data_IF_282510716506
#
_entry.id   IF_282510716506
#
_cell.length_a   1.000
_cell.length_b   1.000
_cell.length_c   1.000
_cell.angle_alpha   90.00
_cell.angle_beta   90.00
_cell.angle_gamma   90.00
#
_symmetry.space_group_name_H-M   'P 1'
#
loop_
_entity.id
_entity.type
_entity.pdbx_description
1 polymer ?
#
# COMPACT_ATOMS: atom_id res chain seq x y z
N UNK A 1 -37.00 52.83 -25.84
CA UNK A 1 -36.73 51.31 -25.85
C UNK A 1 -35.49 51.38 -24.41
N UNK A 2 -35.33 50.61 -23.76
CA UNK A 2 -34.30 49.76 -23.02
C UNK A 2 -33.60 50.65 -22.42
N UNK A 3 -33.58 51.19 -21.33
CA UNK A 3 -33.40 50.64 -19.72
C UNK A 3 -31.98 50.53 -19.20
N UNK A 4 -31.23 51.60 -18.49
CA UNK A 4 -30.55 51.69 -17.40
C UNK A 4 -30.47 50.38 -16.69
N UNK A 5 -29.25 49.98 -16.59
CA UNK A 5 -28.74 48.78 -15.56
C UNK A 5 -27.73 49.06 -14.83
N UNK A 6 -27.89 49.07 -13.41
CA UNK A 6 -27.33 49.74 -12.39
C UNK A 6 -26.49 48.20 -12.25
N UNK A 7 -25.32 48.30 -11.98
CA UNK A 7 -24.10 47.78 -11.27
C UNK A 7 -24.39 48.00 -9.82
N UNK A 8 -24.99 46.50 -9.30
CA UNK A 8 -24.76 45.99 -7.77
C UNK A 8 -22.81 45.46 -7.91
N UNK A 9 -22.29 46.07 -6.85
CA UNK A 9 -21.23 45.80 -6.60
C UNK A 9 -21.32 44.16 -5.49
N UNK A 10 -21.94 43.17 -5.59
CA UNK A 10 -21.87 42.60 -4.25
C UNK A 10 -21.00 42.10 -4.18
N UNK A 11 -20.15 42.66 -2.90
CA UNK A 11 -19.25 42.36 -2.20
C UNK A 11 -19.48 41.06 -1.13
N UNK A 12 -18.10 39.60 -1.89
CA UNK A 12 -18.52 38.31 -1.54
C UNK A 12 -17.27 38.97 -0.13
N UNK A 13 -17.83 39.10 1.03
CA UNK A 13 -17.74 38.56 2.31
C UNK A 13 -16.89 37.43 2.16
N UNK A 14 -15.55 37.12 1.82
CA UNK A 14 -15.12 35.63 1.86
C UNK A 14 -15.32 35.59 3.32
N UNK A 15 -15.99 34.84 4.57
CA UNK A 15 -16.03 34.09 5.73
C UNK A 15 -14.63 33.53 5.45
N UNK A 16 -13.82 33.72 5.95
CA UNK A 16 -12.65 32.88 6.50
C UNK A 16 -13.07 31.57 7.91
N UNK A 17 -13.54 30.53 7.15
CA UNK A 17 -13.87 29.60 8.18
C UNK A 17 -12.23 29.25 8.59
N UNK A 18 -12.31 30.03 9.95
CA UNK A 18 -11.29 28.87 10.52
C UNK A 18 -11.32 27.51 10.57
N UNK A 19 -9.90 27.09 10.11
CA UNK A 19 -9.28 25.80 10.30
C UNK A 19 -9.89 25.63 12.16
N UNK A 20 -10.74 24.54 12.41
CA UNK A 20 -11.03 23.95 13.15
C UNK A 20 -10.23 23.40 13.57
N UNK A 21 -9.03 23.98 15.05
CA UNK A 21 -8.28 23.49 15.88
C UNK A 21 -8.31 22.29 16.27
N UNK A 22 -7.75 20.75 15.61
CA UNK A 22 -7.33 19.92 16.37
C UNK A 22 -7.16 20.19 17.83
N UNK A 23 -7.87 19.19 18.79
CA UNK A 23 -8.00 20.17 19.99
C UNK A 23 -6.98 19.31 20.95
N UNK A 24 -6.26 18.58 20.29
CA UNK A 24 -4.97 18.49 20.71
C UNK A 24 -3.48 19.04 20.52
N UNK A 25 -3.22 19.73 19.48
CA UNK A 25 -2.03 20.18 18.91
C UNK A 25 -1.12 20.81 19.95
N UNK A 26 0.38 20.93 20.18
CA UNK A 26 0.91 21.23 21.53
C UNK A 26 1.34 23.06 20.60
N UNK A 27 1.41 23.61 21.78
CA UNK A 27 1.55 24.90 21.50
C UNK A 27 3.29 25.09 21.41
N UNK A 28 3.67 26.07 20.57
CA UNK A 28 5.34 26.15 20.25
C UNK A 28 5.46 26.89 21.05
N UNK A 29 6.43 26.46 22.09
CA UNK A 29 7.72 27.48 22.60
C UNK A 29 8.22 28.49 21.86
N UNK A 30 8.63 29.47 22.38
CA UNK A 30 9.03 30.85 21.60
C UNK A 30 10.93 30.21 22.32
N UNK A 31 11.55 29.89 21.18
CA UNK A 31 13.32 29.72 21.48
C UNK A 31 14.03 30.67 20.17
N UNK A 32 15.06 30.46 19.88
CA UNK A 32 16.15 31.43 19.19
C UNK A 32 16.47 30.18 18.54
N UNK A 33 16.69 30.30 16.92
CA UNK A 33 16.59 29.40 15.89
C UNK A 33 17.74 29.29 16.22
N UNK A 34 17.96 27.56 16.28
CA UNK A 34 19.02 26.57 15.59
C UNK A 34 19.58 26.51 14.44
N UNK A 35 20.71 26.53 14.05
CA UNK A 35 21.30 26.20 12.74
C UNK A 35 21.64 24.38 13.26
N UNK A 36 20.46 23.54 12.36
CA UNK A 36 20.74 22.00 12.27
C UNK A 36 20.87 21.45 11.69
N UNK A 37 21.30 20.37 11.20
CA UNK A 37 21.16 19.67 9.48
C UNK A 37 20.04 18.89 9.24
N UNK A 38 19.46 19.15 10.04
CA UNK A 38 17.47 18.64 10.02
C UNK A 38 17.18 19.04 8.35
N UNK A 39 16.25 18.12 7.76
CA UNK A 39 15.40 18.64 6.72
C UNK A 39 14.65 19.08 6.70
N UNK A 40 14.13 18.93 8.11
CA UNK A 40 12.90 19.60 8.28
C UNK A 40 13.14 21.09 9.89
N UNK A 41 12.69 22.07 9.93
CA UNK A 41 12.77 22.47 11.28
C UNK A 41 11.21 22.07 12.19
N UNK A 42 12.42 21.93 13.51
CA UNK A 42 11.33 21.15 14.35
C UNK A 42 10.20 22.14 15.13
N UNK A 43 9.16 22.10 15.62
CA UNK A 43 8.31 22.68 16.78
C UNK A 43 9.46 21.96 17.83
N UNK A 44 9.35 23.49 18.89
CA UNK A 44 9.99 23.44 20.27
C UNK A 44 8.40 23.24 20.68
N UNK A 45 8.33 22.11 21.87
CA UNK A 45 7.03 22.20 22.47
C UNK A 45 7.84 22.04 24.20
N UNK A 46 7.45 22.69 25.35
CA UNK A 46 7.45 22.74 26.58
C UNK A 46 6.81 21.75 27.07
N UNK A 47 6.90 21.60 28.45
CA UNK A 47 6.24 20.80 29.54
C UNK A 47 6.25 19.53 28.72
N UNK A 48 6.68 19.16 28.09
CA UNK A 48 6.61 17.71 27.45
C UNK A 48 7.40 16.79 28.59
N UNK A 49 7.16 16.74 29.82
CA UNK A 49 7.17 15.67 30.65
C UNK A 49 7.17 14.11 30.10
N UNK A 50 8.01 13.23 30.84
CA UNK A 50 7.96 11.91 30.53
C UNK A 50 6.29 11.20 30.71
N UNK A 51 5.51 11.66 29.03
CA UNK A 51 4.29 10.82 28.96
C UNK A 51 3.94 9.30 28.41
N UNK A 52 4.46 8.92 29.19
CA UNK A 52 3.91 6.99 28.70
C UNK A 52 4.76 6.65 27.97
N UNK A 53 4.30 5.50 27.26
CA UNK A 53 4.98 4.63 25.80
C UNK A 53 5.04 5.78 24.49
N UNK A 54 5.76 4.87 23.83
CA UNK A 54 5.66 5.60 22.41
C UNK A 54 4.45 6.17 21.72
N UNK A 55 3.26 5.43 21.86
CA UNK A 55 2.31 5.49 21.26
C UNK A 55 1.63 7.10 21.78
N UNK A 56 1.70 7.11 22.91
CA UNK A 56 1.00 8.24 23.52
C UNK A 56 2.20 9.84 23.38
N UNK A 57 3.10 9.50 22.81
CA UNK A 57 4.08 10.28 23.05
C UNK A 57 3.39 10.56 21.45
N UNK A 58 3.31 9.96 20.44
CA UNK A 58 3.15 10.12 19.00
C UNK A 58 1.74 10.93 18.77
N UNK A 59 0.51 10.19 19.53
CA UNK A 59 -0.83 10.88 20.02
C UNK A 59 -0.77 12.21 19.91
N UNK A 60 -0.02 12.74 21.27
CA UNK A 60 0.45 14.07 21.70
C UNK A 60 1.22 14.87 20.79
N UNK A 61 2.19 14.15 19.53
CA UNK A 61 2.59 15.00 18.54
C UNK A 61 2.01 15.18 17.52
N UNK A 62 0.60 14.95 17.98
CA UNK A 62 -0.36 14.48 16.20
C UNK A 62 -0.49 13.59 14.97
N UNK A 63 0.18 12.14 15.81
CA UNK A 63 -0.39 11.00 15.60
C UNK A 63 0.39 10.83 13.85
N UNK A 64 0.51 9.76 13.76
CA UNK A 64 0.90 8.96 12.61
C UNK A 64 0.13 7.97 12.37
N UNK A 65 -0.04 7.30 11.09
CA UNK A 65 -1.36 6.27 10.79
C UNK A 65 -0.82 4.92 11.03
N UNK A 66 0.41 4.64 11.70
CA UNK A 66 1.42 3.29 11.80
C UNK A 66 1.40 3.30 13.44
N UNK A 67 2.97 2.65 13.24
CA UNK A 67 3.54 2.47 14.36
C UNK A 67 4.34 3.39 15.18
N UNK A 68 5.18 3.53 16.77
CA UNK A 68 5.62 3.96 17.44
C UNK A 68 6.74 3.04 17.94
N UNK A 69 7.86 4.23 18.18
CA UNK A 69 8.97 3.09 19.51
C UNK A 69 9.67 4.02 19.78
N UNK A 70 9.60 3.83 20.82
CA UNK A 70 11.11 4.74 21.76
C UNK A 70 12.21 4.36 22.19
N UNK A 71 13.23 5.13 21.43
CA UNK A 71 14.58 4.73 22.15
C UNK A 71 15.12 5.20 23.59
N UNK A 72 14.61 5.03 24.65
CA UNK A 72 15.19 4.66 26.31
C UNK A 72 16.63 5.10 26.66
N UNK A 73 17.02 5.29 27.71
CA UNK A 73 18.39 5.15 28.06
C UNK A 73 19.33 5.96 27.25
N UNK A 74 18.88 7.32 26.97
CA UNK A 74 20.21 8.00 25.83
C UNK A 74 21.43 7.96 26.53
N UNK A 75 22.55 7.46 26.36
CA UNK A 75 23.81 8.04 26.92
C UNK A 75 24.39 9.20 26.45
N UNK A 76 25.40 10.16 27.54
CA UNK A 76 26.11 10.89 27.27
C UNK A 76 27.01 10.69 26.10
N UNK A 77 27.58 9.13 25.62
CA UNK A 77 28.56 8.56 24.24
C UNK A 77 27.60 8.67 22.93
N UNK A 78 26.46 8.90 23.04
CA UNK A 78 25.44 8.73 21.89
C UNK A 78 24.70 7.37 22.40
N UNK A 79 24.12 6.70 21.02
CA UNK A 79 23.01 5.78 21.44
C UNK A 79 23.24 5.52 19.79
N UNK A 80 24.58 5.13 18.99
CA UNK A 80 24.89 4.65 17.96
C UNK A 80 24.19 3.09 17.60
N UNK A 81 23.57 2.39 16.85
CA UNK A 81 22.86 1.17 16.88
C UNK A 81 21.82 0.87 15.76
N UNK A 82 20.95 -0.23 15.72
CA UNK A 82 20.19 -0.83 15.12
C UNK A 82 19.18 -1.15 16.57
N UNK A 83 18.45 -0.37 16.25
CA UNK A 83 17.04 -0.58 17.08
C UNK A 83 15.82 -0.53 16.76
N UNK A 84 14.94 -2.00 17.39
CA UNK A 84 13.73 -2.44 17.14
C UNK A 84 12.76 -2.50 17.99
N UNK A 85 11.83 -2.78 18.12
CA UNK A 85 10.82 -3.65 19.24
C UNK A 85 10.88 -4.67 19.11
N UNK A 86 11.22 -5.51 20.15
CA UNK A 86 11.71 -6.30 20.89
C UNK A 86 10.66 -7.56 20.28
N UNK A 87 9.64 -7.03 20.44
CA UNK A 87 8.19 -7.70 20.73
C UNK A 87 7.31 -7.84 19.64
N UNK A 88 7.68 -7.08 18.66
CA UNK A 88 6.89 -6.93 17.06
C UNK A 88 7.40 -8.19 16.21
N UNK A 89 6.11 -8.45 15.92
CA UNK A 89 6.29 -9.82 14.96
C UNK A 89 7.09 -9.41 13.40
N UNK A 90 8.09 -10.12 13.53
CA UNK A 90 8.86 -9.80 12.23
C UNK A 90 8.30 -9.56 10.77
N UNK A 91 8.20 -8.82 9.72
CA UNK A 91 8.06 -8.50 8.77
C UNK A 91 6.80 -7.51 8.68
N UNK A 92 6.55 -6.80 10.04
CA UNK A 92 5.26 -6.24 10.50
C UNK A 92 5.81 -5.01 10.46
N UNK A 93 5.07 -3.44 10.23
CA UNK A 93 5.33 -2.36 10.16
C UNK A 93 5.78 -1.87 11.77
N UNK A 94 5.48 -2.84 12.83
CA UNK A 94 5.78 -2.72 14.29
C UNK A 94 7.00 -2.97 14.41
N UNK A 95 7.81 -3.98 13.57
CA UNK A 95 8.86 -4.87 13.33
C UNK A 95 10.39 -3.59 12.91
N UNK A 96 9.89 -2.07 12.62
CA UNK A 96 10.68 -1.62 11.84
C UNK A 96 12.18 -1.29 12.47
N UNK A 97 12.79 -1.53 11.75
CA UNK A 97 14.55 -1.39 12.12
C UNK A 97 14.85 0.54 11.81
N UNK A 98 15.00 0.93 13.14
CA UNK A 98 15.68 2.30 13.26
C UNK A 98 17.41 2.59 13.40
N UNK A 99 18.31 3.08 12.95
CA UNK A 99 19.57 2.85 12.72
C UNK A 99 19.73 4.49 13.10
N UNK A 100 20.58 4.40 14.28
CA UNK A 100 21.10 5.54 14.81
C UNK A 100 22.77 5.61 14.59
N UNK A 101 22.75 6.89 14.07
CA UNK A 101 24.65 6.91 13.89
C UNK A 101 25.11 8.63 14.15
N UNK A 102 26.52 8.29 14.42
CA UNK A 102 27.04 10.14 14.44
C UNK A 102 26.08 10.45 16.08
N UNK A 103 25.69 9.75 16.90
CA UNK A 103 25.25 10.19 18.35
C UNK A 103 25.96 10.64 18.99
N UNK A 104 26.09 12.09 19.82
CA UNK A 104 26.96 12.59 20.46
C UNK A 104 26.68 12.92 21.93
N UNK A 105 25.18 12.16 22.29
CA UNK A 105 24.17 12.64 23.56
C UNK A 105 23.83 13.95 23.38
N UNK A 106 23.90 14.70 22.24
CA UNK A 106 22.83 15.55 21.75
C UNK A 106 22.42 15.90 20.45
N UNK A 107 23.25 14.96 19.34
CA UNK A 107 22.77 15.10 18.12
C UNK A 107 22.86 14.04 17.66
N UNK A 108 22.02 13.49 16.36
CA UNK A 108 21.98 12.36 15.66
C UNK A 108 21.57 12.43 14.16
N UNK A 109 22.20 11.54 14.00
CA UNK A 109 21.55 10.51 12.70
C UNK A 109 20.90 9.92 12.39
N UNK A 110 19.51 9.56 11.88
CA UNK A 110 18.73 8.40 11.86
C UNK A 110 18.41 7.85 10.28
N UNK A 111 18.09 6.73 10.08
CA UNK A 111 17.52 6.05 9.17
C UNK A 111 16.82 5.51 9.52
N UNK A 112 15.54 4.92 8.60
CA UNK A 112 14.27 3.77 8.89
C UNK A 112 14.00 2.79 7.74
N UNK A 113 13.53 1.55 8.10
CA UNK A 113 13.15 0.48 7.46
C UNK A 113 11.52 1.19 6.82
N UNK A 114 10.91 1.99 7.44
CA UNK A 114 9.52 2.12 7.31
C UNK A 114 9.52 3.90 7.49
N UNK A 115 8.67 4.48 6.63
CA UNK A 115 8.37 6.11 5.91
C UNK A 115 8.39 6.62 7.82
N UNK A 116 9.21 7.43 8.26
CA UNK A 116 8.87 8.19 9.50
C UNK A 116 8.03 9.18 9.11
N UNK A 117 6.95 9.70 9.87
CA UNK A 117 6.17 11.29 9.95
C UNK A 117 6.29 12.10 10.48
N UNK A 118 7.03 11.17 11.99
CA UNK A 118 7.64 12.39 12.80
C UNK A 118 8.68 11.65 13.87
N UNK A 119 9.62 12.69 14.41
CA UNK A 119 10.85 12.17 15.51
C UNK A 119 10.78 13.39 16.68
N UNK A 120 10.38 12.74 17.87
CA UNK A 120 10.55 13.69 19.24
C UNK A 120 11.75 12.90 19.80
N UNK A 121 12.50 14.57 19.72
CA UNK A 121 13.48 14.69 20.65
C UNK A 121 13.88 15.10 22.28
N UNK A 122 13.40 14.48 23.11
CA UNK A 122 13.24 15.35 24.40
C UNK A 122 14.68 15.19 25.17
N UNK A 123 14.47 16.64 26.14
CA UNK A 123 15.83 16.71 26.93
C UNK A 123 15.29 17.55 28.12
N UNK A 124 15.61 17.38 29.24
CA UNK A 124 15.24 18.30 30.00
C UNK A 124 13.39 18.31 30.14
N UNK A 125 12.80 19.41 29.83
CA UNK A 125 11.17 19.24 30.56
C UNK A 125 10.86 19.52 28.67
N UNK A 126 11.51 19.70 27.60
CA UNK A 126 11.64 19.74 26.59
C UNK A 126 11.39 19.07 25.28
N UNK A 127 10.28 18.74 24.22
CA UNK A 127 10.57 18.48 23.08
C UNK A 127 11.16 19.01 21.74
N UNK A 128 12.03 18.80 21.12
CA UNK A 128 11.81 19.08 19.33
C UNK A 128 10.76 17.71 18.68
N UNK A 129 10.04 18.42 18.02
CA UNK A 129 9.09 17.68 17.08
C UNK A 129 9.29 17.89 15.86
N UNK A 130 10.24 16.60 15.24
CA UNK A 130 10.47 17.02 13.70
C UNK A 130 9.17 16.28 13.51
N UNK A 131 8.24 16.86 11.58
CA UNK A 131 7.46 16.36 11.31
C UNK A 131 7.54 16.07 9.63
N UNK A 132 7.92 15.21 9.33
CA UNK A 132 7.67 14.68 7.62
C UNK A 132 6.26 14.42 7.31
N UNK A 133 5.38 15.38 6.66
CA UNK A 133 4.39 15.06 6.39
C UNK A 133 4.10 14.04 5.00
N UNK A 134 5.15 14.30 4.30
CA UNK A 134 5.28 13.15 3.27
C UNK A 134 5.93 11.66 3.80
N UNK A 135 6.02 11.68 4.45
CA UNK A 135 7.32 10.66 5.25
C UNK A 135 8.77 10.88 4.80
N UNK A 136 9.55 10.37 5.44
CA UNK A 136 11.15 10.54 5.57
C UNK A 136 11.81 9.01 6.04
N UNK A 137 12.92 8.71 5.36
CA UNK A 137 13.41 7.29 5.39
C UNK A 137 14.65 7.98 6.49
N UNK A 138 14.81 8.84 6.30
CA UNK A 138 16.99 9.62 6.79
C UNK A 138 16.37 10.83 7.23
N UNK A 139 16.81 11.55 7.84
CA UNK A 139 17.48 12.87 8.05
C UNK A 139 18.39 13.11 9.25
N UNK A 140 19.05 14.03 9.51
CA UNK A 140 20.23 13.79 9.98
C UNK A 140 20.57 15.26 11.19
N UNK A 141 21.69 15.12 12.07
CA UNK A 141 21.66 16.20 12.62
C UNK A 141 20.29 17.08 13.86
N UNK A 142 19.42 15.71 14.00
CA UNK A 142 18.76 15.99 14.69
C UNK A 142 18.82 15.91 16.46
N UNK A 143 18.45 17.40 16.96
CA UNK A 143 18.87 17.63 18.22
C UNK A 143 17.79 18.20 19.26
N UNK A 144 18.12 17.71 20.63
CA UNK A 144 17.02 18.28 22.02
C UNK A 144 16.98 19.58 21.66
N UNK A 145 16.19 19.94 22.47
CA UNK A 145 15.89 21.61 22.42
C UNK A 145 16.84 22.31 23.59
N UNK A 146 16.92 23.79 23.34
CA UNK A 146 17.34 24.30 23.95
C UNK A 146 17.16 24.66 25.28
N UNK A 147 18.40 24.40 26.06
CA UNK A 147 17.54 24.71 27.59
C UNK A 147 17.36 26.77 27.81
N UNK A 148 16.24 27.42 28.08
CA UNK A 148 16.21 28.74 28.01
C UNK A 148 16.93 29.47 28.69
N UNK A 149 17.26 28.92 29.43
CA UNK A 149 18.14 29.81 30.70
C UNK A 149 19.42 29.54 30.58
N UNK A 150 20.00 28.41 29.81
CA UNK A 150 21.84 28.21 29.18
C UNK A 150 21.53 28.73 27.90
N UNK A 151 20.72 28.46 27.14
CA UNK A 151 21.15 28.89 25.48
C UNK A 151 21.65 27.45 24.89
N UNK A 152 22.11 26.58 25.64
CA UNK A 152 22.74 25.53 25.61
C UNK A 152 21.51 24.39 25.29
N UNK A 153 21.79 23.33 24.46
CA UNK A 153 21.24 22.20 24.27
C UNK A 153 21.45 21.27 25.70
N UNK A 154 19.89 20.58 25.87
CA UNK A 154 20.00 19.66 26.76
C UNK A 154 20.70 18.42 26.20
N UNK A 155 20.85 17.86 27.14
CA UNK A 155 20.73 16.27 26.91
C UNK A 155 20.07 15.50 26.44
N UNK A 156 20.48 14.80 25.75
CA UNK A 156 19.15 13.39 24.77
C UNK A 156 18.70 12.91 26.10
N UNK A 157 17.40 13.37 26.57
CA UNK A 157 16.71 11.71 27.33
C UNK A 157 16.44 10.82 26.69
N UNK A 158 15.71 10.69 25.65
CA UNK A 158 15.24 9.88 25.06
C UNK A 158 14.60 10.09 23.52
N UNK A 159 14.47 9.43 22.43
CA UNK A 159 13.71 9.64 21.45
C UNK A 159 12.62 8.88 20.94
N UNK A 160 11.64 8.87 20.40
CA UNK A 160 10.04 8.94 20.13
C UNK A 160 9.94 8.77 18.54
N UNK A 161 10.14 7.75 17.60
CA UNK A 161 9.73 7.62 16.26
C UNK A 161 8.37 6.66 16.12
N UNK A 162 7.99 8.12 14.83
CA UNK A 162 6.30 7.76 15.00
C UNK A 162 5.97 7.38 13.28
N UNK A 163 5.82 6.35 12.64
CA UNK A 163 5.85 6.19 11.37
C UNK A 163 4.63 5.48 10.76
N UNK A 164 4.49 5.30 8.98
CA UNK A 164 3.00 4.99 8.64
C UNK A 164 3.60 3.16 8.24
N UNK A 165 2.76 2.96 7.86
CA UNK A 165 2.67 1.67 6.97
C UNK A 165 3.42 1.19 5.45
N UNK A 166 4.25 2.61 5.18
CA UNK A 166 4.67 2.46 3.94
C UNK A 166 6.32 2.29 4.47
N UNK A 167 7.10 1.46 3.49
CA UNK A 167 8.06 1.08 3.50
C UNK A 167 9.01 2.27 2.80
N UNK A 168 10.22 2.80 3.41
CA UNK A 168 11.15 2.96 2.41
C UNK A 168 11.82 2.81 1.13
N UNK A 169 12.06 1.32 0.84
CA UNK A 169 12.20 0.53 -0.25
C UNK A 169 11.10 -0.19 0.29
N UNK A 170 10.12 0.25 -1.16
CA UNK A 170 9.46 -1.22 -1.38
C UNK A 170 10.34 -1.99 -2.05
N UNK A 171 10.03 -3.71 -1.89
CA UNK A 171 10.70 -4.78 -3.02
C UNK A 171 10.76 -4.50 -4.24
N UNK A 172 11.66 -4.70 -4.93
CA UNK A 172 11.55 -4.57 -6.35
C UNK A 172 10.23 -5.49 -6.91
N UNK A 173 9.51 -4.89 -7.54
CA UNK A 173 8.11 -5.50 -7.83
C UNK A 173 8.56 -6.25 -9.21
N UNK A 174 8.23 -7.60 -9.11
CA UNK A 174 8.21 -8.67 -9.66
C UNK A 174 8.47 -8.47 -11.25
N UNK A 175 8.94 -8.87 -12.10
CA UNK A 175 8.50 -8.26 -13.73
C UNK A 175 7.56 -9.88 -13.80
N UNK A 176 7.10 -9.28 -14.78
CA UNK A 176 5.92 -10.32 -15.42
C UNK A 176 6.31 -10.41 -16.95
N UNK A 177 5.48 -11.79 -17.22
CA UNK A 177 5.42 -12.30 -18.85
C UNK A 177 4.30 -12.88 -18.95
N UNK A 178 3.95 -12.57 -19.98
CA UNK A 178 2.42 -12.08 -20.47
C UNK A 178 2.13 -13.67 -20.78
N UNK A 179 0.83 -14.21 -20.75
CA UNK A 179 0.55 -15.72 -21.26
C UNK A 179 -0.68 -15.72 -21.59
N UNK A 180 -1.34 -16.40 -22.05
CA UNK A 180 -2.79 -16.98 -22.27
C UNK A 180 -3.12 -18.17 -21.47
N UNK A 181 -4.50 -18.21 -20.64
CA UNK A 181 -4.02 -19.31 -20.16
C UNK A 181 -5.68 -20.33 -20.17
N UNK A 182 -6.22 -21.47 -20.31
CA UNK A 182 -7.33 -22.28 -20.69
C UNK A 182 -7.79 -22.97 -19.11
N UNK A 183 -8.78 -23.15 -19.39
CA UNK A 183 -9.41 -23.99 -18.00
C UNK A 183 -9.46 -25.64 -18.86
N UNK A 184 -8.91 -26.33 -18.14
CA UNK A 184 -8.56 -28.15 -19.02
C UNK A 184 -9.89 -28.34 -19.66
N UNK A 185 -9.91 -28.99 -20.33
CA UNK A 185 -11.06 -29.78 -21.31
C UNK A 185 -10.66 -30.65 -22.17
N UNK A 186 -11.60 -30.45 -23.39
CA UNK A 186 -11.63 -31.14 -24.60
C UNK A 186 -11.46 -30.06 -25.28
N UNK A 187 -10.06 -30.05 -26.47
CA UNK A 187 -9.74 -29.13 -27.64
C UNK A 187 -11.15 -28.69 -28.53
N UNK A 188 -10.79 -27.27 -28.78
CA UNK A 188 -11.85 -26.99 -30.02
C UNK A 188 -11.45 -27.64 -31.24
N UNK A 189 -10.00 -27.70 -31.58
CA UNK A 189 -9.51 -28.60 -32.52
C UNK A 189 -8.43 -29.14 -32.46
N UNK A 190 -8.38 -30.09 -33.61
CA UNK A 190 -7.17 -31.24 -33.22
C UNK A 190 -5.97 -30.98 -33.52
N UNK A 191 -5.78 -29.78 -34.26
CA UNK A 191 -4.29 -29.40 -34.50
C UNK A 191 -4.60 -28.01 -34.63
N UNK A 192 -3.11 -27.28 -34.44
CA UNK A 192 -3.11 -25.86 -34.21
C UNK A 192 -3.35 -24.96 -33.22
N UNK A 193 -4.27 -24.06 -32.54
CA UNK A 193 -4.79 -23.49 -31.53
C UNK A 193 -5.11 -24.47 -30.62
N UNK A 194 -4.22 -24.71 -29.14
CA UNK A 194 -4.63 -25.42 -27.66
C UNK A 194 -6.04 -25.60 -27.25
N UNK A 195 -6.71 -24.08 -27.43
CA UNK A 195 -8.18 -23.77 -26.48
C UNK A 195 -9.01 -25.12 -26.35
N UNK A 196 -9.32 -24.88 -24.90
CA UNK A 196 -9.95 -26.03 -24.62
C UNK A 196 -11.53 -25.76 -23.81
N UNK A 197 -12.30 -27.03 -24.01
CA UNK A 197 -13.75 -26.35 -23.12
C UNK A 197 -13.95 -27.14 -22.41
N UNK A 198 -14.12 -27.24 -21.18
CA UNK A 198 -14.91 -28.01 -19.89
C UNK A 198 -15.83 -28.34 -19.83
N UNK A 199 -16.55 -29.48 -19.95
CA UNK A 199 -17.51 -30.01 -19.81
C UNK A 199 -18.18 -29.83 -18.24
N UNK A 200 -19.32 -29.73 -18.35
CA UNK A 200 -19.82 -29.33 -16.69
C UNK A 200 -20.91 -30.09 -16.43
N UNK A 201 -21.12 -31.42 -15.59
CA UNK A 201 -22.09 -32.39 -15.12
C UNK A 201 -23.10 -31.50 -14.04
N UNK A 202 -23.41 -29.95 -14.16
CA UNK A 202 -23.95 -29.72 -13.21
C UNK A 202 -24.35 -29.86 -12.00
N UNK A 203 -22.80 -30.27 -11.46
CA UNK A 203 -22.25 -30.01 -9.78
C UNK A 203 -21.22 -29.75 -10.00
N UNK A 204 -20.74 -28.65 -8.51
CA UNK A 204 -19.46 -28.65 -7.60
C UNK A 204 -18.85 -28.98 -8.65
N UNK A 205 -17.53 -28.53 -9.52
CA UNK A 205 -16.56 -29.25 -9.93
C UNK A 205 -15.27 -27.94 -10.00
N UNK A 206 -14.03 -28.52 -9.71
CA UNK A 206 -12.91 -28.12 -10.24
C UNK A 206 -12.29 -28.74 -11.47
N UNK A 207 -11.61 -27.79 -11.82
CA UNK A 207 -10.52 -27.85 -13.08
C UNK A 207 -9.64 -27.00 -13.28
N UNK A 208 -8.10 -27.53 -13.89
CA UNK A 208 -6.83 -26.89 -13.69
C UNK A 208 -7.07 -26.00 -14.79
N UNK A 209 -6.11 -25.11 -14.44
CA UNK A 209 -5.85 -23.48 -15.55
C UNK A 209 -4.40 -24.08 -16.09
N UNK A 210 -4.33 -23.62 -17.32
CA UNK A 210 -2.62 -24.05 -17.75
C UNK A 210 -2.83 -22.76 -18.82
N UNK A 211 -1.85 -22.03 -18.38
CA UNK A 211 -0.88 -21.35 -18.98
C UNK A 211 -0.10 -21.42 -20.27
N UNK A 212 -0.24 -21.16 -21.39
CA UNK A 212 1.05 -21.40 -22.19
C UNK A 212 0.92 -23.21 -22.73
N UNK A 213 -0.09 -23.70 -22.63
CA UNK A 213 -0.71 -25.03 -22.68
C UNK A 213 -0.08 -25.61 -21.46
N UNK A 214 1.09 -25.88 -20.89
CA UNK A 214 1.16 -26.63 -20.13
C UNK A 214 1.72 -25.95 -18.54
N UNK A 215 1.46 -24.81 -18.20
CA UNK A 215 2.39 -24.05 -17.24
C UNK A 215 1.01 -24.21 -15.77
N UNK A 216 1.23 -24.84 -14.96
CA UNK A 216 0.11 -24.80 -14.35
C UNK A 216 -0.52 -23.68 -13.36
N UNK A 217 -0.96 -22.89 -14.40
CA UNK A 217 -1.58 -21.33 -13.65
C UNK A 217 -2.30 -21.09 -12.62
N UNK A 218 -3.09 -22.09 -12.24
CA UNK A 218 -4.22 -22.36 -11.42
C UNK A 218 -5.04 -23.00 -11.51
N UNK A 219 -6.75 -22.80 -10.69
CA UNK A 219 -7.89 -23.41 -10.73
C UNK A 219 -9.18 -22.98 -11.10
N UNK A 220 -10.02 -23.64 -11.78
CA UNK A 220 -11.46 -22.93 -11.89
C UNK A 220 -12.31 -23.83 -11.47
N UNK A 221 -13.26 -23.03 -10.35
CA UNK A 221 -14.00 -23.94 -9.62
C UNK A 221 -15.85 -23.34 -10.13
N UNK A 222 -16.25 -24.34 -10.76
CA UNK A 222 -17.53 -24.30 -10.61
C UNK A 222 -18.56 -24.42 -10.15
N UNK A 223 -19.21 -23.86 -9.52
CA UNK A 223 -20.44 -24.17 -8.25
C UNK A 223 -21.58 -24.72 -8.93
N UNK A 224 -21.91 -25.48 -7.82
CA UNK A 224 -23.64 -26.41 -7.70
C UNK A 224 -24.35 -24.98 -8.52
N UNK A 225 -25.16 -25.31 -9.59
CA UNK A 225 -25.86 -24.39 -9.90
C UNK A 225 -27.33 -24.04 -9.01
N UNK A 226 -27.46 -22.50 -9.10
CA UNK A 226 -28.61 -21.97 -8.24
C UNK A 226 -29.04 -20.49 -9.30
N UNK A 227 -30.75 -20.69 -9.47
CA UNK A 227 -31.21 -19.72 -9.79
C UNK A 227 -30.60 -20.26 -11.38
N UNK A 228 -30.54 -21.27 -11.84
CA UNK A 228 -29.96 -21.06 -13.49
C UNK A 228 -28.55 -20.30 -14.02
N UNK A 229 -28.14 -20.20 -12.66
CA UNK A 229 -26.65 -19.38 -12.86
C UNK A 229 -25.64 -20.97 -12.17
N UNK A 230 -24.74 -20.43 -12.98
CA UNK A 230 -23.06 -21.17 -12.16
C UNK A 230 -22.18 -20.29 -12.03
N UNK A 231 -21.23 -20.26 -10.54
CA UNK A 231 -20.59 -19.19 -10.34
C UNK A 231 -19.01 -19.69 -10.60
N UNK A 232 -18.34 -19.12 -11.20
CA UNK A 232 -16.88 -19.59 -11.47
C UNK A 232 -15.96 -18.70 -10.70
N UNK A 233 -14.86 -19.44 -10.43
CA UNK A 233 -14.45 -18.89 -9.19
C UNK A 233 -12.83 -19.44 -10.26
N UNK A 234 -12.17 -18.59 -10.59
CA UNK A 234 -10.64 -18.54 -10.57
C UNK A 234 -10.01 -18.32 -9.84
N UNK A 235 -8.96 -19.69 -9.23
CA UNK A 235 -7.60 -19.06 -8.42
C UNK A 235 -6.35 -19.79 -9.05
N UNK A 236 -5.84 -18.25 -9.66
CA UNK A 236 -4.36 -18.40 -9.50
C UNK A 236 -3.24 -18.93 -8.49
N UNK A 237 -2.13 -20.14 -9.34
CA UNK A 237 -1.32 -20.66 -8.16
C UNK A 237 -0.45 -18.94 -8.03
N UNK A 238 0.49 -18.96 -6.88
CA UNK A 238 1.43 -18.56 -6.40
C UNK A 238 2.37 -18.09 -7.85
N UNK A 239 2.95 -17.29 -7.74
CA UNK A 239 3.71 -15.98 -9.22
C UNK A 239 2.59 -16.31 -10.50
N UNK A 240 1.51 -16.19 -10.43
CA UNK A 240 0.67 -15.93 -11.71
C UNK A 240 -0.32 -14.76 -11.13
N UNK A 241 -0.56 -14.01 -12.13
CA UNK A 241 -1.40 -12.87 -11.37
C UNK A 241 -2.32 -12.56 -13.01
N UNK A 242 -3.77 -12.18 -12.77
CA UNK A 242 -4.65 -11.07 -13.73
C UNK A 242 -3.34 -10.60 -14.80
N UNK A 243 -3.69 -10.41 -16.00
CA UNK A 243 -2.68 -9.00 -16.60
C UNK A 243 -3.68 -9.02 -17.62
N UNK A 244 -4.27 -7.48 -17.46
CA UNK A 244 -3.94 -6.95 -19.22
C UNK A 244 -3.08 -6.05 -19.44
N UNK A 245 -3.15 -5.38 -20.41
CA UNK A 245 -2.11 -4.54 -20.98
C UNK A 245 -2.68 -2.86 -20.34
N UNK A 246 -1.62 -2.23 -19.60
CA UNK A 246 -2.04 -1.49 -19.01
C UNK A 246 -1.57 -0.07 -19.88
N UNK A 247 -1.38 0.00 -21.30
CA UNK A 247 -0.88 1.07 -22.30
C UNK A 247 -2.00 0.63 -23.27
N UNK A 248 -3.29 -0.06 -22.62
CA UNK A 248 -4.64 -0.14 -23.35
C UNK A 248 -5.29 0.73 -22.92
N UNK A 249 -5.91 1.75 -23.53
CA UNK A 249 -6.79 2.56 -23.00
C UNK A 249 -8.33 2.08 -22.38
N UNK A 250 -8.62 0.77 -23.10
CA UNK A 250 -10.00 0.39 -23.10
C UNK A 250 -10.02 -0.47 -21.60
N UNK A 251 -8.93 -0.70 -21.31
CA UNK A 251 -8.89 -1.44 -19.56
C UNK A 251 -9.69 -3.16 -20.31
N UNK A 252 -9.03 -4.04 -20.54
CA UNK A 252 -9.04 -5.73 -21.56
C UNK A 252 -9.43 -5.73 -20.67
N UNK A 253 -11.16 -6.64 -20.99
CA UNK A 253 -11.41 -7.67 -20.25
C UNK A 253 -10.14 -9.22 -20.04
N UNK A 254 -9.92 -9.39 -18.84
CA UNK A 254 -8.47 -10.38 -18.79
C UNK A 254 -9.30 -12.05 -18.50
N UNK A 255 -10.75 -11.94 -18.26
CA UNK A 255 -11.93 -13.33 -18.03
C UNK A 255 -12.86 -12.81 -19.25
N UNK A 256 -12.66 -14.00 -19.79
CA UNK A 256 -13.20 -14.17 -21.26
C UNK A 256 -14.08 -15.79 -21.25
N UNK A 257 -15.21 -15.67 -21.24
CA UNK A 257 -16.52 -17.22 -20.56
C UNK A 257 -17.13 -17.19 -21.89
N UNK A 258 -17.36 -18.38 -22.02
CA UNK A 258 -18.59 -18.54 -23.22
C UNK A 258 -19.02 -19.73 -22.84
N UNK A 259 -20.69 -19.76 -22.47
CA UNK A 259 -21.32 -21.11 -22.14
C UNK A 259 -22.02 -22.01 -23.26
N UNK A 260 -21.73 -22.96 -23.24
CA UNK A 260 -22.65 -23.91 -24.62
C UNK A 260 -23.76 -24.77 -24.36
N UNK A 261 -24.88 -25.04 -24.98
CA UNK A 261 -25.64 -25.96 -24.40
C UNK A 261 -25.72 -27.14 -25.48
N UNK A 262 -24.61 -27.27 -26.38
CA UNK A 262 -24.07 -28.49 -26.94
C UNK A 262 -23.03 -28.37 -26.91
N UNK A 263 -22.51 -29.12 -27.69
CA UNK A 263 -20.81 -29.69 -27.88
C UNK A 263 -20.50 -28.06 -28.82
N UNK A 264 -19.64 -27.51 -28.52
CA UNK A 264 -18.97 -26.17 -28.99
C UNK A 264 -18.44 -26.49 -30.41
N UNK A 265 -18.52 -26.04 -31.21
CA UNK A 265 -18.32 -25.93 -32.81
C UNK A 265 -17.09 -26.18 -32.87
N UNK A 266 -16.74 -27.55 -33.71
CA UNK A 266 -15.03 -27.86 -33.69
C UNK A 266 -14.24 -27.01 -35.18
N UNK A 267 -13.97 -25.82 -34.64
CA UNK A 267 -13.62 -24.23 -34.76
C UNK A 267 -12.87 -23.79 -33.79
N UNK A 268 -11.80 -22.89 -34.06
CA UNK A 268 -11.06 -22.01 -33.33
C UNK A 268 -11.79 -21.06 -32.55
N UNK A 269 -12.03 -21.03 -31.71
CA UNK A 269 -12.90 -19.84 -30.63
C UNK A 269 -12.12 -18.62 -31.13
N UNK A 270 -12.57 -17.59 -30.93
CA UNK A 270 -12.60 -15.93 -31.03
C UNK A 270 -12.65 -15.72 -29.83
N UNK A 271 -11.87 -15.55 -28.58
CA UNK A 271 -12.15 -15.17 -27.34
C UNK A 271 -12.90 -13.80 -26.69
N UNK A 272 -12.22 -12.68 -27.34
CA UNK A 272 -12.58 -11.61 -27.61
C UNK A 272 -14.21 -11.48 -28.46
N UNK A 273 -14.45 -12.64 -28.72
CA UNK A 273 -16.16 -12.52 -29.00
C UNK A 273 -17.36 -13.49 -28.02
N UNK A 274 -16.31 -13.76 -26.62
CA UNK A 274 -17.38 -14.63 -26.00
C UNK A 274 -18.27 -13.67 -24.97
N UNK A 275 -19.24 -14.34 -24.91
CA UNK A 275 -20.65 -13.54 -24.15
C UNK A 275 -20.37 -12.78 -22.97
N UNK A 276 -19.19 -12.96 -21.76
CA UNK A 276 -19.33 -13.21 -21.11
C UNK A 276 -17.84 -12.52 -20.52
N UNK A 277 -17.94 -11.52 -19.90
CA UNK A 277 -16.41 -11.25 -19.81
C UNK A 277 -16.60 -10.38 -18.64
N UNK A 278 -15.29 -10.56 -17.75
CA UNK A 278 -14.89 -9.48 -16.61
C UNK A 278 -13.64 -9.17 -16.60
N UNK A 279 -13.17 -8.24 -15.86
CA UNK A 279 -11.51 -7.40 -15.66
C UNK A 279 -11.79 -8.08 -13.89
N UNK A 280 -10.55 -8.66 -14.02
CA UNK A 280 -10.31 -8.85 -12.43
C UNK A 280 -9.13 -8.39 -12.40
N UNK A 281 -9.19 -7.65 -11.46
CA UNK A 281 -7.94 -6.34 -10.70
C UNK A 281 -6.14 -6.80 -11.31
N UNK A 282 -5.71 -5.90 -11.68
CA UNK A 282 -3.97 -6.44 -11.89
C UNK A 282 -3.19 -6.68 -10.41
N UNK A 283 -2.42 -8.09 -10.46
CA UNK A 283 -2.05 -8.10 -9.58
C UNK A 283 -2.63 -9.39 -8.57
N UNK A 284 -4.27 -9.36 -8.39
CA UNK A 284 -5.00 -10.33 -7.92
C UNK A 284 -4.56 -11.75 -8.57
N UNK A 285 -4.72 -12.73 -7.38
CA UNK A 285 -4.76 -14.36 -8.16
C UNK A 285 -6.42 -14.99 -7.27
N UNK A 286 -7.45 -13.76 -7.50
CA UNK A 286 -8.95 -15.05 -7.74
C UNK A 286 -9.54 -14.09 -8.22
N UNK A 287 -10.82 -14.11 -8.59
CA UNK A 287 -11.95 -13.61 -9.27
C UNK A 287 -13.31 -14.53 -9.72
N UNK A 288 -14.28 -14.02 -9.23
CA UNK A 288 -15.42 -14.73 -9.76
C UNK A 288 -16.28 -14.23 -10.81
N UNK A 289 -16.57 -14.91 -11.40
CA UNK A 289 -17.94 -14.44 -12.58
C UNK A 289 -18.79 -15.43 -12.72
N UNK A 290 -20.47 -14.84 -13.11
CA UNK A 290 -21.63 -15.75 -12.76
C UNK A 290 -22.14 -15.72 -13.96
N UNK A 291 -22.26 -16.80 -14.46
CA UNK A 291 -22.65 -17.43 -15.93
C UNK A 291 -23.80 -17.94 -16.25
N UNK A 292 -24.63 -18.30 -16.98
CA UNK A 292 -26.16 -19.29 -17.06
C UNK A 292 -25.32 -20.96 -17.23
N UNK A 293 -25.99 -21.28 -16.93
CA UNK A 293 -26.49 -22.63 -16.71
C UNK A 293 -25.84 -23.22 -17.63
N UNK A 294 -24.92 -24.57 -18.41
CA UNK A 294 -24.79 -24.75 -19.83
C UNK A 294 -23.83 -25.96 -19.42
N UNK A 295 -23.63 -26.57 -20.32
CA UNK A 295 -23.27 -28.00 -20.64
C UNK A 295 -21.80 -28.15 -20.75
N UNK A 296 -21.14 -27.11 -21.65
CA UNK A 296 -19.92 -26.99 -21.36
C UNK A 296 -19.44 -25.27 -21.56
N UNK A 297 -17.97 -25.41 -21.26
CA UNK A 297 -17.62 -23.34 -20.99
C UNK A 297 -16.03 -23.62 -21.55
N UNK A 298 -15.71 -22.31 -22.25
CA UNK A 298 -15.03 -22.21 -22.54
C UNK A 298 -14.52 -20.71 -21.75
N UNK A 299 -13.30 -21.34 -21.24
CA UNK A 299 -12.68 -19.84 -19.71
C UNK A 299 -11.55 -19.85 -20.57
N UNK A 300 -11.31 -18.80 -20.93
CA UNK A 300 -9.90 -18.07 -21.39
C UNK A 300 -9.46 -17.07 -20.31
N UNK A 301 -8.68 -16.96 -20.42
CA UNK A 301 -8.02 -15.65 -19.22
C UNK A 301 -6.59 -15.12 -19.75
N UNK A 302 -6.21 -13.94 -19.53
CA UNK A 302 -5.19 -13.05 -19.61
C UNK A 302 -4.39 -13.17 -18.60
N UNK A 303 -3.15 -14.16 -18.28
CA UNK A 303 -2.47 -13.74 -16.86
C UNK A 303 -1.21 -13.47 -17.45
N UNK A 304 -0.17 -13.50 -16.36
CA UNK A 304 1.15 -13.02 -16.57
C UNK A 304 1.56 -13.98 -15.76
N UNK A 305 3.06 -14.19 -15.36
CA UNK A 305 3.80 -14.91 -14.92
C UNK A 305 4.92 -14.55 -14.13
N UNK A 306 5.23 -14.68 -13.16
CA UNK A 306 6.63 -13.68 -12.58
C UNK A 306 7.74 -14.51 -13.43
N UNK A 307 9.31 -14.04 -13.58
CA UNK A 307 9.80 -14.04 -14.22
C UNK A 307 11.35 -12.32 -14.21
N UNK A 308 12.39 -13.38 -14.22
CA UNK A 308 13.50 -12.28 -13.98
C UNK A 308 13.13 -10.75 -14.60
N UNK A 309 13.44 -9.84 -13.98
CA UNK A 309 13.49 -8.45 -14.64
C UNK A 309 15.09 -8.63 -15.82
N UNK A 310 14.64 -8.15 -16.99
CA UNK A 310 15.50 -8.00 -18.19
C UNK A 310 15.34 -6.69 -18.50
#
# INVERSE_FOLDING_TARGET
MKKMQQLFAVAVILAMTACEKYPNQPTPASQSKLETRASVTPIVVGDWTAIGDAASECQRAGDCMGSAYKIDNWQSVGMDGTHSDPNAQPGTPAANEIVITSSDGKTFTWSSDYEVCKVIVKGGTYANIYSYPEGSCVDEGLVAALNPRSGQLFDISHVTFCWSNTLCEAPPAPCYQEETAWAAGTRYVKRGNWATYTTYGGAEMTVPVYAGQTLPAGTAILSAPSAGMVTITINLNPGFIFYYDLSDPNQDYNIKIQDYSRTPPAKNPAPGQFAWKSTALFGSQTATVTVPQAKYYGIHLDVAYETDCN
#
